data_IF_154224344362
#
_entry.id   IF_154224344362
#
_cell.length_a   1.000
_cell.length_b   1.000
_cell.length_c   1.000
_cell.angle_alpha   90.00
_cell.angle_beta   90.00
_cell.angle_gamma   90.00
#
_symmetry.space_group_name_H-M   'P 1'
#
loop_
_entity.id
_entity.type
_entity.pdbx_description
1 polymer ?
#
# COMPACT_ATOMS: atom_id res chain seq x y z
N UNK A 1 -3.41 10.14 26.45
CA UNK A 1 -2.18 10.50 25.75
C UNK A 1 -2.32 10.21 24.58
N UNK A 2 -1.90 11.26 23.48
CA UNK A 2 -1.85 11.22 22.14
C UNK A 2 -0.56 10.12 21.84
N UNK A 3 -1.34 9.20 20.89
CA UNK A 3 -0.37 8.02 20.29
C UNK A 3 1.00 8.52 19.19
N UNK A 4 0.85 9.43 18.74
CA UNK A 4 1.57 10.30 18.12
C UNK A 4 2.22 11.91 18.22
N UNK A 5 3.21 11.72 18.01
CA UNK A 5 3.64 13.77 18.99
C UNK A 5 4.26 14.66 17.68
N UNK A 6 4.29 14.04 16.92
CA UNK A 6 4.81 14.95 15.48
C UNK A 6 3.71 15.49 14.91
N UNK A 7 3.55 16.46 13.26
CA UNK A 7 2.84 16.88 12.85
C UNK A 7 2.90 15.26 12.10
N UNK A 8 1.08 14.84 11.84
CA UNK A 8 0.68 14.03 11.18
C UNK A 8 0.20 14.62 9.71
N UNK A 9 0.92 14.98 8.75
CA UNK A 9 0.81 15.05 7.45
C UNK A 9 -0.42 14.54 6.70
N UNK A 10 -0.63 15.03 5.52
CA UNK A 10 -1.95 13.88 4.33
C UNK A 10 -0.88 12.79 4.03
N UNK A 11 0.55 12.73 3.59
CA UNK A 11 1.44 11.96 2.98
C UNK A 11 1.60 10.84 4.14
N UNK A 12 1.57 11.21 5.62
CA UNK A 12 1.89 10.19 6.67
C UNK A 12 0.97 9.13 6.74
N UNK A 13 -0.52 9.73 6.68
CA UNK A 13 -1.42 9.49 6.57
C UNK A 13 -2.29 8.33 5.48
N UNK A 14 -1.41 8.74 4.14
CA UNK A 14 -1.64 7.81 3.23
C UNK A 14 -0.59 6.80 3.27
N UNK A 15 0.83 6.91 3.60
CA UNK A 15 1.47 5.92 4.22
C UNK A 15 1.17 4.94 5.38
N UNK A 16 0.46 5.35 6.50
CA UNK A 16 0.04 4.70 7.85
C UNK A 16 -1.25 3.88 6.89
N UNK A 17 -2.55 4.50 6.33
CA UNK A 17 -3.34 3.47 5.76
C UNK A 17 -3.07 2.50 4.59
N UNK A 18 -2.19 3.02 3.91
CA UNK A 18 -1.51 1.47 2.75
C UNK A 18 -0.38 0.31 3.89
N UNK A 19 0.08 1.16 4.79
CA UNK A 19 0.47 -0.11 5.15
C UNK A 19 -0.19 -0.89 6.38
N UNK A 20 -1.51 -0.47 6.88
CA UNK A 20 -2.77 -1.04 7.39
C UNK A 20 -3.59 -1.88 6.94
N UNK A 21 -3.39 -1.26 5.20
CA UNK A 21 -4.49 -2.37 4.28
C UNK A 21 -3.67 -3.42 4.17
N UNK A 22 -2.14 -3.48 4.09
CA UNK A 22 -1.23 -4.56 3.64
C UNK A 22 -1.35 -5.40 4.80
N UNK A 23 -1.02 -4.86 5.85
CA UNK A 23 -1.59 -5.78 7.18
C UNK A 23 -2.81 -6.94 7.38
N UNK A 24 -3.53 -5.81 7.03
CA UNK A 24 -4.84 -6.85 6.73
C UNK A 24 -4.96 -7.47 5.96
N UNK A 25 -4.49 -7.28 5.07
CA UNK A 25 -4.02 -8.25 3.67
C UNK A 25 -4.21 -9.77 4.20
N UNK A 26 -2.58 -9.25 4.95
CA UNK A 26 -1.83 -10.78 5.81
C UNK A 26 -2.66 -11.56 5.78
N UNK A 27 -3.47 -10.51 7.16
CA UNK A 27 -4.25 -11.48 8.40
C UNK A 27 -5.11 -12.13 7.40
N UNK A 28 -6.33 -11.68 6.67
CA UNK A 28 -6.91 -12.14 5.69
C UNK A 28 -6.22 -13.34 4.89
N UNK A 29 -5.31 -13.36 4.70
CA UNK A 29 -4.70 -14.21 3.79
C UNK A 29 -3.85 -15.31 4.77
N UNK A 30 -4.16 -15.24 6.08
CA UNK A 30 -3.16 -16.14 6.83
C UNK A 30 -1.59 -16.27 6.62
N UNK A 31 -1.12 -15.31 6.16
CA UNK A 31 0.25 -15.17 6.03
C UNK A 31 1.35 -14.50 7.33
N UNK A 32 2.20 -15.00 7.47
CA UNK A 32 2.83 -14.77 8.54
C UNK A 32 4.11 -14.12 8.33
N UNK A 33 4.47 -13.84 7.27
CA UNK A 33 5.46 -13.24 6.86
C UNK A 33 5.43 -11.85 6.34
N UNK A 34 5.82 -11.00 6.85
CA UNK A 34 5.75 -9.62 6.21
C UNK A 34 6.95 -8.97 5.53
N UNK A 35 6.67 -9.04 4.32
CA UNK A 35 8.00 -7.89 3.28
C UNK A 35 7.63 -6.81 3.77
N UNK A 36 8.85 -6.19 3.53
CA UNK A 36 9.48 -4.31 3.88
C UNK A 36 9.82 -4.33 2.65
N UNK A 37 9.21 -3.15 2.00
CA UNK A 37 10.09 -2.71 1.06
C UNK A 37 11.58 -2.55 0.77
N UNK A 38 12.26 -3.53 0.19
CA UNK A 38 13.89 -2.79 -0.08
C UNK A 38 13.62 -1.78 -0.84
N UNK A 39 15.21 -1.06 -0.61
CA UNK A 39 15.38 0.43 -1.19
C UNK A 39 15.85 -0.11 -3.02
N UNK A 40 15.64 -0.79 -3.26
CA UNK A 40 15.71 -1.27 -4.45
C UNK A 40 14.22 -1.79 -5.88
N UNK A 41 12.85 -1.77 -5.37
CA UNK A 41 11.87 -2.13 -6.05
C UNK A 41 11.65 -0.90 -7.14
N UNK A 42 11.55 -1.63 -8.45
CA UNK A 42 10.96 -1.10 -9.73
C UNK A 42 9.50 -1.27 -9.41
N UNK A 43 8.57 -0.01 -9.07
CA UNK A 43 7.60 -0.02 -9.23
C UNK A 43 6.74 0.91 -11.03
N UNK A 44 7.81 0.94 -11.57
CA UNK A 44 7.24 1.72 -12.81
C UNK A 44 6.21 0.74 -13.53
N UNK A 45 6.54 -0.52 -13.83
CA UNK A 45 5.91 -1.55 -14.54
C UNK A 45 4.71 -1.56 -13.99
N UNK A 46 3.85 -1.50 -12.69
CA UNK A 46 2.97 -1.94 -11.90
C UNK A 46 1.70 -0.86 -12.03
N UNK A 47 0.49 -1.38 -12.65
CA UNK A 47 -0.51 -0.82 -12.81
C UNK A 47 -1.45 -1.82 -12.32
N UNK A 48 -2.54 -0.59 -11.62
CA UNK A 48 -3.58 -1.52 -10.97
C UNK A 48 -4.69 -1.39 -12.09
N UNK A 49 -5.19 -2.06 -12.13
CA UNK A 49 -6.13 -2.15 -13.68
C UNK A 49 -7.93 -2.20 -13.12
N UNK A 50 -8.09 -2.57 -11.93
CA UNK A 50 -8.77 -2.56 -11.47
C UNK A 50 -10.04 -1.01 -11.17
N UNK A 51 -11.18 -0.64 -11.99
CA UNK A 51 -11.23 0.69 -12.05
C UNK A 51 -11.72 1.08 -10.24
N UNK A 52 -12.36 0.32 -9.84
CA UNK A 52 -12.50 0.37 -8.51
C UNK A 52 -11.04 1.31 -7.29
N UNK A 53 -10.05 0.70 -7.88
CA UNK A 53 -8.50 1.03 -7.83
C UNK A 53 -7.52 2.09 -8.28
N UNK A 54 -8.07 2.27 -9.69
CA UNK A 54 -7.53 2.82 -10.48
C UNK A 54 -6.75 4.24 -9.74
N UNK A 55 -7.20 4.76 -9.24
CA UNK A 55 -7.21 5.99 -8.46
C UNK A 55 -6.16 5.86 -7.94
N UNK A 56 -5.54 4.82 -7.12
CA UNK A 56 -4.10 4.21 -6.45
C UNK A 56 -2.78 4.79 -7.20
N UNK A 57 -2.77 4.37 -8.64
CA UNK A 57 -2.12 4.81 -9.91
C UNK A 57 -1.30 6.10 -9.61
N UNK A 58 -2.06 7.38 -8.92
CA UNK A 58 -1.89 8.62 -8.87
C UNK A 58 -0.81 8.41 -7.64
N UNK A 59 -0.69 7.73 -6.89
CA UNK A 59 0.06 7.42 -5.72
C UNK A 59 1.70 6.80 -6.18
N UNK A 60 1.90 6.32 -7.70
CA UNK A 60 3.17 6.02 -7.95
C UNK A 60 4.37 7.28 -8.24
N UNK A 61 3.75 8.59 -8.06
CA UNK A 61 4.31 9.78 -8.54
C UNK A 61 4.69 10.81 -7.26
N UNK A 62 3.72 10.48 -5.90
CA UNK A 62 3.20 11.23 -4.82
C UNK A 62 4.13 10.60 -3.90
N UNK A 63 4.12 9.13 -3.87
CA UNK A 63 4.09 8.53 -1.99
C UNK A 63 4.38 7.01 -3.00
N UNK A 64 5.46 6.55 -3.34
CA UNK A 64 5.79 5.06 -4.29
C UNK A 64 5.85 4.20 -2.78
N UNK A 65 6.14 4.33 -1.85
CA UNK A 65 6.23 3.18 -0.79
C UNK A 65 4.61 3.31 -0.52
N UNK A 66 3.61 4.09 -0.26
CA UNK A 66 2.18 3.94 -0.08
C UNK A 66 1.82 3.28 -1.39
N UNK A 67 2.08 3.65 -2.52
CA UNK A 67 1.56 2.50 -3.55
C UNK A 67 1.74 1.20 -3.94
N UNK A 68 3.06 1.04 -3.62
CA UNK A 68 3.97 -0.77 -2.93
C UNK A 68 2.91 -1.34 -2.16
N UNK A 69 2.42 -0.80 -1.09
CA UNK A 69 1.76 -1.20 0.16
C UNK A 69 0.42 -1.49 -0.21
N UNK A 70 -0.58 -0.38 -0.68
CA UNK A 70 -1.50 -0.88 -1.79
C UNK A 70 -1.74 -1.84 -2.71
N UNK A 71 -0.63 -2.17 -3.81
CA UNK A 71 -0.21 -2.90 -4.67
C UNK A 71 -0.74 -4.32 -4.21
N UNK A 72 0.50 -4.57 -3.20
CA UNK A 72 0.57 -5.57 -2.74
C UNK A 72 -0.43 -6.34 -2.00
N UNK A 73 -1.10 -5.71 -1.26
CA UNK A 73 -2.36 -5.53 -0.88
C UNK A 73 -3.81 -6.02 -1.62
N UNK A 74 -3.48 -5.15 -3.09
CA UNK A 74 -5.05 -5.92 -3.69
C UNK A 74 -4.34 -6.86 -4.53
N UNK A 75 -2.78 -7.47 -5.11
CA UNK A 75 -2.53 -8.13 -5.18
C UNK A 75 -3.09 -9.79 -4.20
N UNK A 76 -2.94 -9.45 -2.80
CA UNK A 76 -2.74 -10.45 -2.12
C UNK A 76 -4.31 -10.89 -1.45
N UNK A 77 -5.53 -9.84 -2.05
CA UNK A 77 -6.52 -9.90 -2.07
C UNK A 77 -7.38 -10.63 -3.07
N UNK A 78 -6.45 -10.73 -4.21
CA UNK A 78 -6.77 -11.17 -5.97
C UNK A 78 -7.90 -10.22 -6.80
N UNK A 79 -7.89 -8.69 -5.89
CA UNK A 79 -8.65 -7.60 -6.12
C UNK A 79 -7.63 -6.65 -7.76
N UNK A 80 -6.49 -6.83 -8.00
CA UNK A 80 -6.21 -6.15 -8.60
C UNK A 80 -6.47 -6.89 -10.41
N UNK A 81 -6.90 -8.04 -10.52
CA UNK A 81 -7.77 -8.54 -11.80
C UNK A 81 -8.86 -8.69 -11.71
N UNK A 82 -9.54 -7.34 -12.34
CA UNK A 82 -11.12 -7.73 -12.77
C UNK A 82 -11.23 -6.71 -14.37
#
# INVERSE_FOLDING_TARGET
GFVYSGFFSLDSAILCASKAAYLTALILGNIETVDRIEKNFDISVWTITNQDYNKLNKLKKTSPEAFYYFFRALTLLGLNEI
#
